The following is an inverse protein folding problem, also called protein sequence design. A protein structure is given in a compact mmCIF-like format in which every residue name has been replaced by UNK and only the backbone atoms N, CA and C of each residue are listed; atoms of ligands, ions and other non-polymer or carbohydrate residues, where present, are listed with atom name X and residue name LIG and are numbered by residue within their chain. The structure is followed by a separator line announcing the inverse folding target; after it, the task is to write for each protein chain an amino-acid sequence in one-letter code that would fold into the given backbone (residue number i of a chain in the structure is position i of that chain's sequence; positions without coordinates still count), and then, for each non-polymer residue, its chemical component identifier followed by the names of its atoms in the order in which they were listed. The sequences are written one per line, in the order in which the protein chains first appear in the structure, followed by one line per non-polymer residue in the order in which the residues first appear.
data_IF_117632603896
#
_entry.id   IF_117632603896
#
_cell.length_a   1.000
_cell.length_b   1.000
_cell.length_c   1.000
_cell.angle_alpha   90.00
_cell.angle_beta   90.00
_cell.angle_gamma   90.00
#
_symmetry.space_group_name_H-M   'P 1'
#
loop_
_entity.id
_entity.type
_entity.pdbx_description
1 polymer ?
#
# COMPACT_ATOMS: atom_id res chain seq x y z
N UNK A 1 12.45 18.13 0.74
CA UNK A 1 11.46 18.21 2.02
C UNK A 1 11.20 16.70 2.03
N UNK A 2 11.12 16.12 3.06
CA UNK A 2 10.59 14.60 2.71
C UNK A 2 8.83 14.59 2.87
N UNK A 3 8.49 14.30 1.80
CA UNK A 3 7.16 14.06 1.68
C UNK A 3 6.60 12.87 1.95
N UNK A 4 6.27 12.76 3.52
CA UNK A 4 5.86 11.97 4.60
C UNK A 4 4.79 12.33 5.46
N UNK A 5 3.40 12.17 5.31
CA UNK A 5 2.52 12.01 6.35
C UNK A 5 1.75 11.10 6.68
N UNK A 6 1.52 11.17 7.84
CA UNK A 6 0.84 10.03 9.13
C UNK A 6 -0.37 10.69 9.55
N UNK A 7 -1.28 10.17 9.35
CA UNK A 7 -2.70 10.19 9.94
C UNK A 7 -3.23 9.34 11.09
N UNK A 8 -3.30 9.56 12.32
CA UNK A 8 -3.73 8.64 13.29
C UNK A 8 -5.18 8.43 13.41
N UNK A 9 -5.46 6.86 13.51
CA UNK A 9 -6.56 6.70 13.48
C UNK A 9 -7.06 6.59 12.68
N UNK A 10 -6.93 6.15 11.04
CA UNK A 10 -7.31 6.56 9.86
C UNK A 10 -8.89 5.80 9.79
N UNK A 11 -8.42 4.31 9.81
CA UNK A 11 -9.35 3.33 9.95
C UNK A 11 -9.82 2.75 11.42
N UNK A 12 -10.78 2.47 11.42
CA UNK A 12 -11.55 2.04 12.91
C UNK A 12 -10.98 0.35 13.53
N UNK A 13 -11.29 -0.10 14.53
CA UNK A 13 -10.96 -1.26 14.92
C UNK A 13 -11.85 -2.59 14.11
N UNK A 14 -13.29 -1.55 13.42
CA UNK A 14 -13.89 -2.73 13.08
C UNK A 14 -13.76 -2.67 11.57
N UNK A 15 -13.46 -1.51 11.10
CA UNK A 15 -12.78 -1.98 9.40
C UNK A 15 -11.64 -2.79 9.39
N UNK A 16 -10.71 -2.51 10.53
CA UNK A 16 -8.92 -3.14 10.60
C UNK A 16 -9.31 -4.90 11.08
N UNK A 17 -10.55 -4.94 11.22
CA UNK A 17 -11.19 -6.34 11.62
C UNK A 17 -11.61 -6.97 10.42
N UNK A 18 -12.23 -6.63 9.40
CA UNK A 18 -13.16 -6.75 7.82
C UNK A 18 -12.16 -7.36 7.30
N UNK A 19 -10.68 -6.15 6.88
CA UNK A 19 -10.15 -6.51 6.41
C UNK A 19 -9.39 -7.47 6.30
N UNK A 20 -8.53 -7.34 7.50
CA UNK A 20 -7.53 -8.80 8.23
C UNK A 20 -8.40 -10.23 7.83
N UNK A 21 -9.70 -10.41 8.50
CA UNK A 21 -10.51 -11.45 8.02
C UNK A 21 -10.67 -11.77 6.38
N UNK A 22 -10.73 -10.84 5.48
CA UNK A 22 -11.16 -11.19 4.27
C UNK A 22 -9.24 -11.30 3.47
N UNK A 23 -8.69 -10.81 3.94
CA UNK A 23 -7.01 -11.09 3.47
C UNK A 23 -6.67 -12.37 3.56
N UNK A 24 -6.70 -13.06 4.78
CA UNK A 24 -6.78 -14.30 5.10
C UNK A 24 -6.95 -14.85 5.10
N UNK A 25 -8.64 -15.07 4.23
CA UNK A 25 -9.64 -15.74 4.00
C UNK A 25 -9.31 -15.81 1.87
N UNK A 26 -9.16 -15.07 1.48
CA UNK A 26 -9.10 -14.68 -0.12
C UNK A 26 -7.75 -15.91 -0.42
N UNK A 27 -6.37 -14.87 0.48
CA UNK A 27 -5.13 -15.68 0.40
C UNK A 27 -5.43 -17.05 0.44
N UNK A 28 -6.00 -17.57 0.97
CA UNK A 28 -6.12 -18.97 1.34
C UNK A 28 -7.24 -19.89 0.57
N UNK A 29 -7.86 -19.12 0.21
CA UNK A 29 -9.01 -19.54 -0.86
C UNK A 29 -8.75 -19.30 -2.47
N UNK A 30 -8.07 -18.44 -2.42
CA UNK A 30 -7.87 -17.91 -4.12
C UNK A 30 -5.99 -17.63 -3.97
N UNK A 31 -5.04 -18.57 -4.20
CA UNK A 31 -4.01 -17.77 -3.97
C UNK A 31 -3.42 -17.27 -5.53
N UNK A 32 -3.80 -17.37 -6.13
CA UNK A 32 -3.78 -17.53 -7.79
C UNK A 32 -3.96 -15.85 -7.82
N UNK A 33 -5.05 -15.14 -6.54
CA UNK A 33 -5.29 -13.44 -7.24
C UNK A 33 -3.52 -13.14 -6.73
N UNK A 34 -2.96 -14.14 -5.90
CA UNK A 34 -1.76 -12.95 -4.79
C UNK A 34 -0.34 -13.35 -5.88
N UNK A 35 0.13 -12.64 -6.27
CA UNK A 35 2.03 -13.04 -6.92
C UNK A 35 2.74 -12.15 -5.81
N UNK A 36 3.98 -13.09 -5.93
CA UNK A 36 5.17 -13.05 -5.24
C UNK A 36 5.41 -11.65 -5.09
N UNK A 37 5.40 -10.80 -4.32
CA UNK A 37 6.52 -9.70 -3.98
C UNK A 37 7.82 -9.13 -3.88
N UNK A 38 7.95 -10.44 -3.73
CA UNK A 38 9.95 -10.77 -3.17
C UNK A 38 10.46 -9.44 -4.48
N UNK A 39 11.06 -8.60 -4.54
CA UNK A 39 11.80 -8.59 -5.24
C UNK A 39 13.35 -9.40 -5.37
N UNK A 40 13.61 -10.06 -4.76
CA UNK A 40 14.77 -10.94 -4.91
C UNK A 40 14.63 -11.88 -4.91
N UNK A 41 15.26 -12.84 -6.01
CA UNK A 41 15.05 -14.16 -5.98
C UNK A 41 15.60 -15.08 -5.07
N UNK A 42 16.97 -14.52 -4.29
CA UNK A 42 17.49 -15.65 -3.30
C UNK A 42 16.64 -15.81 -2.11
N UNK A 43 15.56 -15.07 -1.70
CA UNK A 43 14.76 -14.83 -0.90
C UNK A 43 13.52 -16.58 -0.79
N UNK A 44 12.86 -16.66 0.11
CA UNK A 44 11.79 -17.52 0.53
C UNK A 44 10.67 -16.31 -0.10
N UNK A 45 9.69 -17.31 -0.84
CA UNK A 45 8.44 -16.63 -1.51
C UNK A 45 7.83 -16.37 -0.05
N UNK A 46 7.50 -15.58 0.60
CA UNK A 46 6.55 -14.75 1.83
C UNK A 46 6.35 -13.70 1.69
N UNK A 47 6.24 -13.00 1.01
CA UNK A 47 5.58 -11.48 0.50
C UNK A 47 4.73 -11.69 -0.39
N UNK A 48 3.27 -11.69 -0.96
CA UNK A 48 2.65 -11.84 -1.43
C UNK A 48 1.46 -10.29 -1.93
N UNK A 49 1.27 -10.54 -3.09
CA UNK A 49 0.22 -9.04 -3.06
C UNK A 49 -0.97 -9.28 -4.35
N UNK A 50 -1.77 -8.60 -4.13
CA UNK A 50 -2.96 -8.88 -5.04
C UNK A 50 -2.55 -7.51 -6.66
N UNK A 51 -1.74 -7.68 -6.72
CA UNK A 51 -0.80 -6.52 -8.13
C UNK A 51 -1.34 -6.98 -9.43
N UNK A 52 -1.82 -6.44 -9.98
CA UNK A 52 -1.12 -6.55 -11.75
C UNK A 52 0.45 -6.68 -12.30
N UNK A 53 0.46 -7.85 -13.15
CA UNK A 53 1.65 -7.08 -13.76
C UNK A 53 1.85 -6.40 -14.61
N UNK A 54 3.34 -5.62 -14.41
CA UNK A 54 3.06 -4.34 -15.61
C UNK A 54 3.44 -4.88 -17.02
N UNK A 55 3.91 -6.37 -17.10
CA UNK A 55 3.83 -6.43 -18.36
C UNK A 55 2.66 -6.45 -19.30
N UNK A 56 2.68 -5.31 -20.37
CA UNK A 56 1.46 -4.73 -20.80
C UNK A 56 0.85 -5.81 -22.21
N UNK A 57 0.94 -6.75 -22.28
CA UNK A 57 0.50 -7.75 -23.03
C UNK A 57 -0.79 -8.33 -22.52
N UNK A 58 -1.18 -7.86 -21.21
CA UNK A 58 -2.68 -8.88 -20.91
C UNK A 58 -3.69 -7.73 -20.95
N UNK A 59 -3.64 -7.25 -21.78
CA UNK A 59 -4.99 -6.07 -21.75
C UNK A 59 -6.25 -6.65 -21.81
N UNK A 60 -6.16 -8.01 -22.13
CA UNK A 60 -7.71 -8.59 -21.96
C UNK A 60 -7.94 -9.92 -20.98
N UNK A 61 -7.11 -9.49 -19.68
CA UNK A 61 -7.50 -10.23 -18.51
C UNK A 61 -7.97 -9.67 -17.39
N UNK A 62 -9.01 -9.13 -17.38
CA UNK A 62 -9.45 -8.33 -16.52
C UNK A 62 -9.83 -9.02 -15.22
N UNK A 63 -8.46 -9.29 -14.40
CA UNK A 63 -8.65 -10.04 -12.76
C UNK A 63 -9.08 -8.85 -11.96
N UNK A 64 -10.57 -9.61 -11.91
CA UNK A 64 -11.44 -8.81 -11.00
C UNK A 64 -10.77 -9.58 -9.71
N UNK A 65 -10.61 -8.62 -8.67
CA UNK A 65 -10.47 -8.86 -7.22
C UNK A 65 -11.85 -8.38 -6.58
N UNK A 66 -12.23 -9.24 -6.12
CA UNK A 66 -13.73 -8.39 -5.20
C UNK A 66 -13.46 -8.43 -3.34
N UNK A 67 -12.82 -6.86 -3.66
CA UNK A 67 -12.54 -6.71 -2.71
C UNK A 67 -13.39 -6.01 -1.14
N UNK A 68 -13.33 -6.07 0.16
CA UNK A 68 -14.20 -5.88 1.17
C UNK A 68 -14.49 -4.43 0.78
N UNK A 69 -15.96 -4.23 1.39
CA UNK A 69 -16.28 -2.96 0.75
C UNK A 69 -15.90 -1.75 2.08
N UNK A 70 -15.09 -2.37 2.90
CA UNK A 70 -14.30 -1.58 3.80
C UNK A 70 -13.32 -0.98 3.26
N UNK A 71 -12.80 -1.37 2.52
CA UNK A 71 -11.36 -1.20 1.38
C UNK A 71 -11.78 -0.01 0.46
N UNK A 72 -12.74 -0.38 0.26
CA UNK A 72 -13.40 0.85 -0.92
C UNK A 72 -13.91 1.96 0.07
N UNK A 73 -14.45 1.47 1.26
CA UNK A 73 -14.93 2.98 1.90
C UNK A 73 -13.72 3.95 2.62
N UNK A 74 -12.97 3.16 2.78
CA UNK A 74 -10.89 3.86 3.29
C UNK A 74 -10.72 4.26 2.23
N UNK A 75 -10.52 3.79 0.75
CA UNK A 75 -10.38 4.62 -0.01
C UNK A 75 -10.97 6.14 -0.44
N UNK A 76 -12.23 5.55 -0.36
CA UNK A 76 -13.59 6.93 -0.46
C UNK A 76 -12.93 8.15 0.25
N UNK A 77 -12.56 7.65 1.64
CA UNK A 77 -12.35 8.37 2.82
C UNK A 77 -10.73 8.95 2.37
N UNK A 78 -10.01 8.23 2.04
CA UNK A 78 -8.54 8.81 1.36
C UNK A 78 -8.95 10.01 0.46
N UNK A 79 -9.69 9.73 -0.86
CA UNK A 79 -9.81 10.54 -1.47
C UNK A 79 -10.69 11.53 -1.26
N UNK A 80 -11.68 11.89 -0.52
CA UNK A 80 -12.30 13.26 0.18
C UNK A 80 -11.76 14.00 1.17
N UNK A 81 -10.56 13.49 2.20
CA UNK A 81 -9.69 13.42 2.86
C UNK A 81 -8.66 14.71 1.97
N UNK A 82 -8.34 14.06 0.76
CA UNK A 82 -6.79 14.88 0.35
C UNK A 82 -7.57 15.18 -1.42
N UNK A 83 -8.92 15.13 -1.68
CA UNK A 83 -9.44 16.13 -2.09
C UNK A 83 -8.83 15.22 -4.11
N UNK A 84 -8.82 14.01 -4.25
CA UNK A 84 -8.23 12.84 -4.60
C UNK A 84 -9.79 12.30 -6.14
N UNK A 85 -10.70 12.94 -6.41
CA UNK A 85 -11.72 12.68 -7.25
C UNK A 85 -11.15 12.55 -8.89
N UNK A 86 -10.10 13.24 -8.98
CA UNK A 86 -10.00 13.36 -10.86
C UNK A 86 -8.47 12.30 -11.09
N UNK A 87 -7.91 11.62 -9.75
CA UNK A 87 -7.08 11.35 -10.13
C UNK A 87 -6.62 9.78 -10.02
N UNK A 88 -5.76 9.37 -11.44
CA UNK A 88 -5.87 7.98 -11.68
C UNK A 88 -4.86 7.26 -10.75
N UNK A 89 -5.65 5.65 -10.62
CA UNK A 89 -4.28 5.03 -9.76
C UNK A 89 -3.38 4.26 -10.96
N UNK A 90 -2.48 3.92 -10.07
CA UNK A 90 -1.18 2.92 -10.76
C UNK A 90 -1.72 1.93 -12.04
N UNK A 91 -1.53 1.55 -12.96
CA UNK A 91 -1.76 0.35 -13.78
C UNK A 91 -2.10 -0.83 -12.80
N UNK A 92 -0.68 -0.91 -12.03
CA UNK A 92 -1.51 -2.65 -11.77
C UNK A 92 -1.97 -3.00 -10.26
N UNK A 93 -2.87 -1.74 -10.32
CA UNK A 93 -4.10 -1.78 -8.94
C UNK A 93 -5.05 -2.04 -9.26
N UNK A 94 -5.70 -3.06 -8.43
CA UNK A 94 -7.00 -3.40 -9.13
C UNK A 94 -7.92 -2.62 -8.09
N UNK A 95 -9.08 -1.29 -8.81
CA UNK A 95 -9.41 -0.17 -8.23
C UNK A 95 -8.90 0.94 -7.74
N UNK A 96 -7.47 0.98 -7.94
CA UNK A 96 -6.90 1.66 -7.07
C UNK A 96 -6.18 0.91 -5.43
N UNK A 97 -6.09 -0.41 -5.36
CA UNK A 97 -6.16 -0.65 -4.55
C UNK A 97 -4.98 -2.09 -4.15
N UNK A 98 -4.45 -2.42 -3.34
CA UNK A 98 -3.31 -3.52 -3.56
C UNK A 98 -3.39 -4.24 -1.99
N UNK A 99 -3.57 -4.96 -1.43
CA UNK A 99 -3.58 -5.89 -0.21
C UNK A 99 -2.38 -6.97 -0.67
N UNK A 100 -1.42 -6.36 0.51
CA UNK A 100 -0.39 -7.27 0.53
C UNK A 100 -0.19 -7.88 1.89
N UNK A 101 0.27 -9.58 2.15
CA UNK A 101 0.65 -10.11 2.96
C UNK A 101 2.15 -10.77 3.03
N UNK A 102 2.57 -10.95 3.90
CA UNK A 102 4.30 -10.87 4.61
C UNK A 102 4.24 -12.15 5.72
N UNK A 103 4.51 -12.92 5.09
CA UNK A 103 5.00 -14.35 6.09
C UNK A 103 6.50 -15.01 6.49
N UNK A 104 6.21 -15.18 7.74
CA UNK A 104 7.78 -15.45 8.29
C UNK A 104 8.78 -14.11 7.76
N UNK A 105 10.10 -14.42 7.11
CA UNK A 105 10.78 -13.29 6.59
C UNK A 105 10.79 -12.67 5.56
N UNK A 106 9.28 -11.98 5.37
CA UNK A 106 9.14 -11.40 4.32
C UNK A 106 9.80 -10.07 4.35
N UNK A 107 10.19 -9.36 3.45
CA UNK A 107 10.36 -7.65 3.35
C UNK A 107 10.48 -7.49 2.16
N UNK A 108 10.83 -5.84 1.82
CA UNK A 108 10.94 -5.27 0.89
C UNK A 108 12.02 -4.57 0.68
N UNK A 109 13.18 -5.08 -0.33
CA UNK A 109 14.20 -4.45 -0.86
C UNK A 109 14.08 -2.78 -1.04
N UNK A 110 15.56 -2.11 -0.94
CA UNK A 110 15.15 -0.65 -1.15
C UNK A 110 14.87 -0.39 -2.41
N UNK A 111 14.08 0.37 -2.69
CA UNK A 111 13.39 0.90 -4.76
C UNK A 111 12.61 2.22 -4.66
N UNK A 112 12.58 2.84 -5.54
CA UNK A 112 11.98 3.79 -5.86
C UNK A 112 10.99 3.20 -6.88
N UNK A 113 9.24 3.32 -6.69
CA UNK A 113 8.37 3.06 -7.48
C UNK A 113 8.64 3.60 -8.68
N UNK A 114 7.58 3.14 -10.14
CA UNK A 114 7.90 4.15 -11.70
C UNK A 114 6.66 5.60 -11.47
N UNK A 115 6.81 6.17 -11.81
CA UNK A 115 6.27 6.99 -12.33
C UNK A 115 5.21 6.44 -13.80
N UNK A 116 3.69 6.63 -13.28
CA UNK A 116 3.08 5.63 -14.76
C UNK A 116 2.47 6.37 -15.52
N UNK A 117 2.17 7.73 -15.47
CA UNK A 117 1.77 8.94 -16.10
C UNK A 117 2.57 10.67 -16.12
N UNK A 118 2.99 10.91 -17.42
CA UNK A 118 3.67 12.01 -17.60
C UNK A 118 3.30 13.12 -16.94
N UNK A 119 3.78 13.75 -16.22
CA UNK A 119 4.01 14.93 -15.52
C UNK A 119 2.94 14.58 -13.97
N UNK A 120 2.95 13.12 -13.83
CA UNK A 120 2.63 12.84 -12.50
C UNK A 120 3.13 12.28 -11.25
N UNK A 121 3.24 12.15 -9.76
CA UNK A 121 4.14 11.56 -9.01
C UNK A 121 3.30 9.93 -8.55
N UNK A 122 3.50 9.07 -8.08
CA UNK A 122 3.11 8.30 -7.58
C UNK A 122 2.99 8.22 -6.16
N UNK A 123 1.93 8.15 -5.32
CA UNK A 123 1.35 8.59 -4.02
C UNK A 123 0.82 7.27 -3.44
N UNK A 124 1.19 6.40 -2.29
CA UNK A 124 0.58 5.87 -1.85
C UNK A 124 0.24 6.44 -0.48
N UNK A 125 -1.20 5.39 -0.24
CA UNK A 125 -1.61 5.97 1.20
C UNK A 125 -2.02 4.40 1.46
N UNK A 126 -0.87 4.08 2.41
CA UNK A 126 -0.85 2.72 3.25
C UNK A 126 -1.61 2.66 4.77
N UNK A 127 -2.04 1.46 5.26
CA UNK A 127 -2.85 1.10 6.39
C UNK A 127 -1.94 -0.26 6.68
N UNK A 128 -1.40 -0.17 7.54
CA UNK A 128 -1.32 -1.77 8.28
C UNK A 128 -2.39 -1.87 8.86
N UNK A 129 -2.99 -2.92 8.49
CA UNK A 129 -3.89 -3.72 9.42
C UNK A 129 -3.76 -4.76 10.21
N UNK A 130 -2.36 -5.21 10.38
CA UNK A 130 -1.52 -6.05 10.87
C UNK A 130 -0.20 -6.19 10.71
N UNK A 131 0.06 -6.12 12.21
CA UNK A 131 1.63 -5.69 12.07
C UNK A 131 2.25 -7.57 12.82
N UNK A 132 3.37 -7.61 12.07
CA UNK A 132 3.88 -9.19 12.29
C UNK A 132 4.96 -8.55 14.01
N UNK A 133 5.19 -10.04 14.59
CA UNK A 133 5.84 -10.09 16.19
C UNK A 133 6.66 -9.40 16.18
N UNK A 134 7.49 -9.33 15.12
CA UNK A 134 8.86 -8.17 14.89
C UNK A 134 9.43 -7.62 13.40
N UNK A 135 9.65 -6.48 13.43
CA UNK A 135 10.04 -6.02 11.87
C UNK A 135 9.16 -5.58 11.35
N UNK A 136 8.98 -5.68 10.03
CA UNK A 136 8.12 -5.08 9.07
C UNK A 136 7.79 -3.61 9.07
N UNK A 137 8.86 -2.57 9.58
CA UNK A 137 8.67 -1.46 9.86
C UNK A 137 9.14 -0.72 8.21
N UNK A 138 8.44 0.21 7.74
CA UNK A 138 8.78 0.89 6.87
C UNK A 138 9.48 1.77 6.81
N UNK A 139 10.64 2.22 6.10
CA UNK A 139 11.79 2.99 5.71
C UNK A 139 11.99 4.35 4.46
N UNK A 140 11.34 4.86 4.83
CA UNK A 140 11.25 6.25 3.83
C UNK A 140 12.23 7.45 3.86
N UNK A 141 13.00 7.41 2.79
CA UNK A 141 14.48 7.96 2.74
C UNK A 141 15.46 8.54 3.58
N UNK A 142 15.54 6.49 4.01
CA UNK A 142 16.66 6.60 5.70
C UNK A 142 15.84 6.54 6.89
N UNK A 143 14.49 7.09 7.49
CA UNK A 143 13.64 7.37 8.14
C UNK A 143 12.89 6.12 8.33
N UNK A 144 12.76 5.53 9.86
CA UNK A 144 11.81 4.45 10.01
C UNK A 144 10.29 4.92 10.30
N UNK A 145 9.62 4.48 10.05
CA UNK A 145 8.23 4.84 9.83
C UNK A 145 7.42 3.93 11.44
N UNK A 146 7.31 3.82 12.23
CA UNK A 146 6.31 2.66 12.96
C UNK A 146 5.26 3.07 12.95
N UNK A 147 4.43 3.09 12.31
CA UNK A 147 3.29 3.80 12.44
C UNK A 147 2.48 2.53 13.09
N UNK A 148 1.38 2.64 14.04
CA UNK A 148 -0.06 2.13 14.57
C UNK A 148 -0.78 1.40 13.34
N UNK A 149 -1.40 0.30 14.13
CA UNK A 149 -2.60 -0.37 13.02
C UNK A 149 -3.36 0.29 13.06
N UNK A 150 -4.04 0.80 11.65
CA UNK A 150 -5.07 1.83 11.58
C UNK A 150 -4.77 3.23 11.28
N UNK A 151 -3.36 3.50 11.55
CA UNK A 151 -3.04 4.47 11.09
C UNK A 151 -2.77 4.78 9.67
N UNK A 152 -3.18 5.89 8.75
CA UNK A 152 -2.31 5.88 7.65
C UNK A 152 -0.93 6.74 7.30
N UNK A 153 0.13 6.29 6.20
CA UNK A 153 1.01 6.54 6.13
C UNK A 153 0.55 6.93 4.82
N UNK A 154 0.76 8.67 4.30
CA UNK A 154 1.02 9.05 2.58
C UNK A 154 2.44 9.42 2.41
N UNK A 155 2.94 8.84 1.21
CA UNK A 155 4.56 9.30 0.76
C UNK A 155 4.32 9.19 -0.67
N UNK A 156 5.52 9.92 -0.99
CA UNK A 156 5.65 9.73 -2.83
C UNK A 156 6.53 8.77 -2.96
N UNK A 157 6.17 7.69 -3.23
CA UNK A 157 6.88 6.42 -3.20
C UNK A 157 8.00 6.45 -4.77
N UNK A 158 7.73 7.69 -5.53
CA UNK A 158 8.10 7.96 -6.96
C UNK A 158 9.47 8.66 -6.63
N UNK A 159 9.08 9.43 -5.69
CA UNK A 159 10.73 10.68 -5.62
C UNK A 159 11.30 10.31 -4.10
N UNK A 160 11.16 8.69 -3.39
CA UNK A 160 11.96 9.07 -2.33
C UNK A 160 12.27 7.52 -2.20
N UNK A 161 13.62 6.88 -2.05
CA UNK A 161 13.73 5.47 -1.92
C UNK A 161 13.08 4.84 -0.76
N UNK A 162 12.47 3.66 -0.62
CA UNK A 162 12.04 2.96 0.66
C UNK A 162 12.23 2.01 0.37
N UNK A 163 11.81 1.09 1.55
CA UNK A 163 11.70 -0.21 2.26
C UNK A 163 10.78 -1.00 3.50
N UNK A 164 11.15 -1.96 3.33
CA UNK A 164 10.28 -2.56 4.69
C UNK A 164 11.08 -3.79 5.00
N UNK A 165 11.77 -3.49 6.82
CA UNK A 165 12.52 -4.65 7.03
C UNK A 165 12.05 -6.04 7.43
N UNK A 166 12.35 -7.30 7.42
CA UNK A 166 12.12 -8.00 7.05
C UNK A 166 11.30 -8.55 8.51
N UNK A 167 10.34 -9.24 8.61
CA UNK A 167 9.28 -9.27 9.31
C UNK A 167 9.73 -10.74 10.44
N UNK A 168 9.27 -10.92 10.99
CA UNK A 168 10.09 -12.16 12.05
C UNK A 168 8.75 -12.12 12.94
N UNK A 169 8.55 -13.70 13.63
CA UNK A 169 7.31 -13.87 14.40
C UNK A 169 6.44 -14.98 13.26
N UNK A 170 5.33 -15.51 14.36
CA UNK A 170 4.11 -16.54 14.09
C UNK A 170 3.14 -15.34 12.82
N UNK A 171 3.07 -13.83 13.37
CA UNK A 171 1.95 -12.99 13.03
C UNK A 171 2.47 -12.38 11.67
N UNK A 172 1.54 -12.98 10.54
CA UNK A 172 1.63 -12.03 9.84
C UNK A 172 1.34 -10.32 9.42
N UNK A 173 2.33 -9.82 8.58
CA UNK A 173 2.31 -8.58 8.12
C UNK A 173 0.68 -8.42 7.42
N UNK A 174 0.10 -7.30 7.21
CA UNK A 174 -1.00 -7.47 6.56
C UNK A 174 -1.11 -5.58 6.21
N UNK A 175 -0.78 -5.37 4.91
CA UNK A 175 -0.80 -4.36 4.59
C UNK A 175 -2.13 -3.75 3.23
N UNK A 176 -2.85 -2.47 3.42
CA UNK A 176 -3.76 -2.71 2.21
C UNK A 176 -2.74 -1.05 2.02
N UNK A 177 -2.35 -0.86 0.31
CA UNK A 177 -2.11 0.48 0.13
C UNK A 177 -3.56 0.84 -1.38
N UNK A 178 -3.32 1.85 -1.12
CA UNK A 178 -4.20 3.13 -1.75
C UNK A 178 -3.22 4.22 -2.93
N UNK A 179 -3.36 3.70 -4.06
CA UNK A 179 -2.09 4.16 -5.10
C UNK A 179 -3.18 5.46 -5.87
N UNK A 180 -2.10 6.16 -6.28
CA UNK A 180 -2.54 7.71 -6.97
C UNK A 180 -1.55 8.25 -7.59
N UNK A 181 -2.12 8.56 -9.01
CA UNK A 181 -1.13 9.05 -9.95
C UNK A 181 -1.19 11.21 -9.65
N UNK A 182 -0.51 11.82 -8.73
CA UNK A 182 -1.15 13.25 -8.54
C UNK A 182 -0.04 13.92 -9.13
N UNK A 183 -0.58 15.03 -9.90
CA UNK A 183 0.02 16.10 -10.38
C UNK A 183 1.13 16.80 -9.03
N UNK A 184 2.46 17.27 -9.56
CA UNK A 184 3.63 18.56 -8.76
C UNK A 184 2.75 19.07 -7.61
N UNK A 185 1.64 19.67 -8.15
CA UNK A 185 1.23 20.76 -7.04
C UNK A 185 0.28 20.41 -6.35
N UNK A 186 -0.70 19.28 -6.22
CA UNK A 186 -1.60 18.25 -5.56
C UNK A 186 -1.05 17.87 -4.30
N UNK A 187 0.53 17.05 -4.81
CA UNK A 187 1.61 17.04 -4.11
C UNK A 187 1.79 17.95 -2.87
N UNK A 188 2.47 18.75 -3.47
CA UNK A 188 2.47 20.05 -2.44
C UNK A 188 1.62 20.49 -1.45
N UNK A 189 0.29 20.49 -1.86
CA UNK A 189 -0.77 20.80 -1.53
C UNK A 189 -1.02 19.44 -0.18
N UNK A 190 -0.93 18.31 -0.45
CA UNK A 190 -1.25 17.06 -0.07
C UNK A 190 -0.41 17.76 1.89
N UNK A 191 1.14 18.11 1.62
CA UNK A 191 2.37 17.68 2.30
C UNK A 191 3.03 18.90 3.03
N UNK A 192 2.27 20.15 2.14
CA UNK A 192 2.62 21.80 2.82
C UNK A 192 1.22 22.20 3.70
N UNK A 193 0.35 21.27 3.79
CA UNK A 193 -0.93 22.20 4.60
C UNK A 193 -0.61 21.87 5.70
N UNK A 194 -0.74 22.90 6.71
CA UNK A 194 -0.63 23.04 8.12
C UNK A 194 -2.42 23.22 7.76
N UNK A 195 -2.72 21.78 8.57
CA UNK A 195 -3.90 21.33 8.96
C UNK A 195 -4.25 21.89 10.08
N UNK A 196 -4.69 22.98 10.39
CA UNK A 196 -5.17 23.72 11.46
C UNK A 196 -6.52 22.23 12.02
N UNK A 197 -6.20 21.30 12.97
CA UNK A 197 -6.79 20.76 13.98
C UNK A 197 -8.49 21.71 14.45
#
# INVERSE_FOLDING_TARGET
MKKVRVVKNFANPDEISLLNKWSLQNYKNNPGEYKDANMDSIRPKTRFTTRLDNDCDHQDKKIFIDYPREAYIIRERIVNKFGLWNYKSPPSFVDGIVNGIGFGEGAIDEHIDPVYYPNTRTLHCNIISQKSDFGGITIIGGEKYDINVGDLLCYVVSDVKHKVTVTKGRTNRILWVYGFCISPYKMEEIFHEKFSI
#
